data_IF_567601783997
#
_entry.id   IF_567601783997
#
_cell.length_a   1.000
_cell.length_b   1.000
_cell.length_c   1.000
_cell.angle_alpha   90.00
_cell.angle_beta   90.00
_cell.angle_gamma   90.00
#
_symmetry.space_group_name_H-M   'P 1'
#
loop_
_entity.id
_entity.type
_entity.pdbx_description
1 polymer ?
#
# COMPACT_ATOMS: atom_id res chain seq x y z
N UNK A 1 8.41 0.85 7.28
CA UNK A 1 9.29 0.13 7.45
C UNK A 1 8.99 -1.49 6.70
N UNK A 2 10.03 -2.35 6.82
CA UNK A 2 9.40 -4.25 6.47
C UNK A 2 9.21 -4.77 7.03
N UNK A 3 9.06 -4.63 9.08
CA UNK A 3 9.46 -5.19 9.74
C UNK A 3 10.68 -6.18 9.78
N UNK A 4 10.73 -7.79 10.38
CA UNK A 4 11.60 -7.72 10.29
C UNK A 4 12.08 -8.79 9.28
N UNK A 5 13.05 -8.06 8.37
CA UNK A 5 13.54 -9.10 7.21
C UNK A 5 13.31 -10.32 6.90
N UNK A 6 13.87 -10.89 7.56
CA UNK A 6 13.75 -12.44 8.44
C UNK A 6 11.96 -13.42 8.30
N UNK A 7 11.25 -12.48 8.37
CA UNK A 7 9.75 -13.51 8.18
C UNK A 7 9.21 -12.12 6.83
N UNK A 8 9.87 -11.26 6.42
CA UNK A 8 8.74 -10.21 5.51
C UNK A 8 9.46 -11.32 4.28
N UNK A 9 8.04 -11.09 3.28
CA UNK A 9 7.77 -11.69 1.90
C UNK A 9 7.88 -13.42 1.71
N UNK A 10 8.24 -14.02 2.62
CA UNK A 10 9.01 -15.37 2.51
C UNK A 10 8.38 -16.37 1.97
N UNK A 11 7.12 -16.25 1.51
CA UNK A 11 6.20 -17.08 0.32
C UNK A 11 5.65 -16.62 -0.90
N UNK A 12 6.66 -14.97 -1.41
CA UNK A 12 6.41 -14.59 -2.56
C UNK A 12 7.78 -14.38 -3.34
N UNK A 13 7.17 -14.27 -3.96
CA UNK A 13 8.81 -13.79 -5.41
C UNK A 13 8.61 -12.42 -5.58
N UNK A 14 9.73 -11.46 -5.72
CA UNK A 14 9.85 -10.36 -5.22
C UNK A 14 10.99 -9.68 -6.65
N UNK A 15 9.92 -9.11 -7.80
CA UNK A 15 10.07 -8.21 -8.81
C UNK A 15 10.43 -6.91 -8.19
N UNK A 16 11.46 -6.24 -8.44
CA UNK A 16 12.12 -4.81 -7.72
C UNK A 16 11.99 -4.16 -8.94
N UNK A 17 11.77 -2.82 -9.59
CA UNK A 17 11.99 -2.01 -10.45
C UNK A 17 12.37 -0.81 -9.94
N UNK A 18 13.16 -0.85 -9.81
CA UNK A 18 14.74 0.42 -9.03
C UNK A 18 15.19 1.45 -9.93
N UNK A 19 15.30 2.89 -9.91
CA UNK A 19 16.22 3.43 -11.40
C UNK A 19 17.39 3.61 -10.05
N UNK A 20 17.44 3.79 -9.02
CA UNK A 20 19.05 3.10 -8.50
C UNK A 20 19.29 2.02 -7.97
N UNK A 21 20.31 1.73 -8.88
CA UNK A 21 21.12 0.55 -9.03
C UNK A 21 21.41 -0.46 -6.98
N UNK A 22 22.10 0.65 -6.74
CA UNK A 22 22.19 0.60 -5.06
C UNK A 22 21.34 0.07 -4.46
N UNK A 23 19.68 0.18 -4.59
CA UNK A 23 18.74 0.26 -4.02
C UNK A 23 18.30 -1.29 -4.37
N UNK A 24 18.69 -2.32 -5.49
CA UNK A 24 18.33 -3.60 -5.66
C UNK A 24 19.12 -4.27 -4.95
N UNK A 25 18.59 -5.44 -4.28
CA UNK A 25 18.91 -6.53 -3.27
C UNK A 25 19.47 -5.82 -1.91
N UNK A 26 18.84 -4.25 -1.90
CA UNK A 26 19.79 -3.90 -0.55
C UNK A 26 19.13 -4.54 0.60
N UNK A 27 18.19 -4.59 0.63
CA UNK A 27 17.36 -4.84 2.49
C UNK A 27 16.54 -6.21 1.91
N UNK A 28 15.93 -6.59 0.57
CA UNK A 28 15.49 -7.59 0.17
C UNK A 28 16.10 -8.21 -1.00
N UNK A 29 16.41 -9.38 -0.85
CA UNK A 29 16.68 -9.94 -2.61
C UNK A 29 15.59 -10.00 -3.40
N UNK A 30 15.79 -9.49 -4.59
CA UNK A 30 15.03 -9.41 -5.81
C UNK A 30 15.52 -10.90 -6.27
N UNK A 31 14.22 -11.61 -6.73
CA UNK A 31 14.17 -12.31 -7.60
C UNK A 31 14.33 -12.18 -9.26
N UNK A 32 14.15 -10.78 -9.31
CA UNK A 32 13.61 -10.06 -10.66
C UNK A 32 14.60 -8.46 -10.18
N UNK A 33 15.42 -8.18 -10.89
CA UNK A 33 15.56 -6.93 -10.67
C UNK A 33 15.66 -6.17 -12.06
N UNK A 34 14.79 -4.88 -12.03
CA UNK A 34 14.65 -4.23 -13.13
C UNK A 34 15.26 -2.52 -12.57
N UNK A 35 16.16 -2.45 -13.18
CA UNK A 35 17.00 -1.67 -13.18
C UNK A 35 16.42 -0.11 -14.20
N UNK A 36 15.46 0.39 -13.68
CA UNK A 36 14.55 1.63 -14.82
C UNK A 36 13.78 2.35 -14.18
N UNK A 37 13.09 3.27 -14.74
CA UNK A 37 12.39 4.56 -13.97
C UNK A 37 11.00 3.78 -14.56
N UNK A 38 10.04 3.63 -13.14
CA UNK A 38 9.12 2.82 -12.95
C UNK A 38 8.05 2.94 -13.67
N UNK A 39 7.83 3.98 -14.23
CA UNK A 39 6.69 4.49 -15.05
C UNK A 39 7.37 3.58 -16.58
N UNK A 40 8.26 3.88 -17.26
CA UNK A 40 8.28 2.98 -18.29
C UNK A 40 8.83 1.80 -18.43
N UNK A 41 8.85 0.85 -16.98
CA UNK A 41 9.26 -0.26 -16.70
C UNK A 41 8.35 -0.51 -16.79
N UNK A 42 6.72 -0.50 -16.55
CA UNK A 42 5.19 -0.52 -16.05
C UNK A 42 4.34 -0.57 -17.47
N UNK A 43 4.73 0.36 -18.19
CA UNK A 43 4.35 0.71 -19.30
C UNK A 43 5.07 -0.31 -20.61
N UNK A 44 6.25 -1.04 -20.59
CA UNK A 44 6.70 -2.18 -21.03
C UNK A 44 5.59 -2.87 -21.03
N UNK A 45 5.67 -3.32 -19.05
CA UNK A 45 5.14 -4.70 -19.10
C UNK A 45 3.57 -5.04 -19.01
N UNK A 46 2.54 -3.89 -19.20
CA UNK A 46 1.23 -3.57 -19.30
C UNK A 46 1.30 -4.34 -20.95
N UNK A 47 1.96 -4.07 -21.84
CA UNK A 47 2.02 -4.52 -23.41
C UNK A 47 2.20 -6.43 -23.23
N UNK A 48 2.56 -7.13 -22.07
CA UNK A 48 2.84 -8.04 -22.33
C UNK A 48 2.06 -9.05 -21.61
N UNK A 49 1.53 -8.16 -20.09
CA UNK A 49 0.40 -9.50 -19.58
C UNK A 49 -0.86 -9.41 -19.88
N UNK A 50 -0.96 -10.79 -19.63
CA UNK A 50 -2.61 -11.01 -19.85
C UNK A 50 -3.58 -11.03 -18.52
N UNK A 51 -4.95 -10.91 -18.63
CA UNK A 51 -5.19 -10.97 -17.76
C UNK A 51 -5.91 -12.37 -16.78
N UNK A 52 -6.10 -11.88 -15.68
CA UNK A 52 -5.71 -13.43 -14.94
C UNK A 52 -7.12 -13.94 -14.00
N UNK A 53 -7.72 -14.68 -14.15
CA UNK A 53 -8.61 -14.43 -12.80
C UNK A 53 -8.15 -15.21 -11.50
N UNK A 54 -8.16 -13.74 -10.76
CA UNK A 54 -7.43 -13.07 -9.36
C UNK A 54 -9.09 -12.89 -8.64
N UNK A 55 -10.45 -14.11 -8.84
CA UNK A 55 -11.22 -13.24 -8.24
C UNK A 55 -11.74 -13.88 -6.71
N UNK A 56 -10.97 -15.20 -6.62
CA UNK A 56 -10.60 -15.42 -5.40
C UNK A 56 -9.81 -14.64 -3.71
N UNK A 57 -8.38 -14.53 -5.02
CA UNK A 57 -7.59 -13.27 -4.17
C UNK A 57 -7.81 -12.04 -4.48
N UNK A 58 -8.60 -11.54 -4.84
CA UNK A 58 -8.91 -10.47 -4.37
C UNK A 58 -10.17 -10.47 -3.08
N UNK A 59 -10.84 -11.63 -3.66
CA UNK A 59 -11.89 -11.81 -1.92
C UNK A 59 -11.07 -11.99 -0.83
N UNK A 60 -9.94 -12.62 -1.13
CA UNK A 60 -9.51 -12.40 0.70
C UNK A 60 -9.19 -11.47 1.06
N UNK A 61 -8.49 -10.56 0.40
CA UNK A 61 -8.65 -8.77 0.52
C UNK A 61 -9.29 -8.04 1.10
N UNK A 62 -10.68 -8.45 0.71
CA UNK A 62 -11.70 -7.45 0.59
C UNK A 62 -12.52 -7.98 2.05
N UNK A 63 -12.26 -9.68 2.40
CA UNK A 63 -12.67 -10.37 3.97
C UNK A 63 -11.71 -9.26 4.69
N UNK A 64 -10.29 -9.22 4.77
CA UNK A 64 -9.77 -8.92 5.66
C UNK A 64 -10.12 -7.08 6.17
N UNK A 65 -10.44 -6.55 4.94
CA UNK A 65 -10.56 -5.18 4.64
C UNK A 65 -11.89 -5.12 5.44
N UNK A 66 -12.84 -5.75 5.25
CA UNK A 66 -13.74 -5.71 6.41
C UNK A 66 -13.00 -6.00 7.50
N UNK A 67 -13.21 -7.14 7.86
CA UNK A 67 -12.21 -7.18 9.29
C UNK A 67 -11.50 -5.78 9.78
N UNK A 68 -10.85 -5.64 9.35
CA UNK A 68 -10.03 -4.16 9.94
C UNK A 68 -11.43 -3.13 9.75
N UNK A 69 -11.91 -3.25 8.99
CA UNK A 69 -12.96 -1.78 9.23
C UNK A 69 -13.81 -2.13 10.41
N UNK A 70 -14.31 -3.12 10.74
CA UNK A 70 -14.91 -3.72 12.21
C UNK A 70 -14.31 -3.82 13.34
N UNK A 71 -12.99 -4.14 13.36
CA UNK A 71 -12.58 -4.06 14.29
C UNK A 71 -11.36 -2.62 14.77
N UNK A 72 -10.91 -1.67 13.86
CA UNK A 72 -10.46 -0.45 13.94
C UNK A 72 -11.09 0.19 13.08
N UNK A 73 -10.82 0.65 11.84
CA UNK A 73 -11.19 1.69 10.91
C UNK A 73 -12.43 2.41 11.16
N UNK A 74 -13.33 1.62 11.08
CA UNK A 74 -14.99 2.44 11.93
C UNK A 74 -15.24 3.35 12.42
N UNK A 75 -14.71 2.76 14.24
CA UNK A 75 -14.61 3.56 15.65
C UNK A 75 -13.09 4.84 15.40
N UNK A 76 -12.76 4.29 14.69
CA UNK A 76 -11.91 5.58 14.48
C UNK A 76 -12.27 6.71 13.64
N UNK A 77 -12.75 6.54 12.74
CA UNK A 77 -13.05 7.54 11.38
C UNK A 77 -14.58 8.02 11.73
N UNK A 78 -15.40 6.98 12.06
CA UNK A 78 -16.78 7.74 12.66
C UNK A 78 -17.34 7.07 14.09
N UNK A 79 -16.32 8.10 15.13
CA UNK A 79 -16.72 7.85 16.70
C UNK A 79 -17.87 8.59 17.04
N UNK A 80 -18.89 8.07 17.56
CA UNK A 80 -20.14 8.54 18.01
C UNK A 80 -20.62 9.48 18.94
N UNK A 81 -19.54 8.81 20.04
CA UNK A 81 -19.61 9.45 21.67
C UNK A 81 -17.73 10.02 21.91
N UNK A 82 -17.61 10.67 22.83
CA UNK A 82 -16.36 10.76 22.94
C UNK A 82 -15.30 11.87 22.62
N UNK A 83 -14.03 11.99 22.88
CA UNK A 83 -13.42 13.16 22.23
C UNK A 83 -12.78 13.17 20.72
N UNK A 84 -12.95 13.59 20.20
CA UNK A 84 -12.19 14.12 18.92
C UNK A 84 -11.20 13.03 18.59
N UNK A 85 -11.70 12.23 17.70
CA UNK A 85 -10.26 10.98 17.20
C UNK A 85 -9.18 11.60 16.11
N UNK A 86 -8.16 11.54 15.73
CA UNK A 86 -7.48 12.10 14.90
C UNK A 86 -7.88 11.26 13.45
N UNK A 87 -8.11 10.02 13.39
CA UNK A 87 -8.33 9.37 12.09
C UNK A 87 -9.77 10.35 11.40
N UNK A 88 -10.90 10.88 12.81
CA UNK A 88 -11.60 11.79 12.22
C UNK A 88 -11.38 12.56 11.59
N UNK A 89 -10.38 13.80 12.40
CA UNK A 89 -10.31 14.94 11.86
C UNK A 89 -9.52 14.35 10.44
N UNK A 90 -8.71 13.79 9.71
CA UNK A 90 -7.51 13.62 8.89
C UNK A 90 -9.09 13.05 7.53
N UNK A 91 -9.79 12.23 8.23
CA UNK A 91 -11.09 12.13 7.48
C UNK A 91 -11.90 13.21 6.79
N UNK A 92 -12.18 14.23 7.91
CA UNK A 92 -12.92 15.54 7.81
C UNK A 92 -12.51 16.46 6.58
N UNK A 93 -11.27 16.34 7.07
CA UNK A 93 -9.79 17.67 6.09
C UNK A 93 -10.19 16.41 4.49
N UNK A 94 -9.91 14.95 4.52
CA UNK A 94 -10.21 14.72 3.47
C UNK A 94 -11.38 15.17 2.69
N UNK A 95 -12.68 14.76 3.21
CA UNK A 95 -14.09 14.85 2.81
C UNK A 95 -14.08 16.69 2.25
N UNK A 96 -13.67 17.00 3.12
CA UNK A 96 -13.86 18.80 2.81
C UNK A 96 -13.05 19.59 1.24
N UNK A 97 -11.81 18.99 1.31
CA UNK A 97 -11.30 19.21 0.10
C UNK A 97 -11.00 18.28 -1.22
N UNK A 98 -12.02 16.90 -0.90
CA UNK A 98 -11.83 16.14 -1.89
C UNK A 98 -11.09 15.35 -2.69
N UNK A 99 -10.15 15.18 -1.32
CA UNK A 99 -9.09 14.50 -1.92
C UNK A 99 -7.89 15.05 -2.03
N UNK A 100 -7.90 16.10 -2.75
CA UNK A 100 -7.12 17.57 -3.68
C UNK A 100 -5.99 18.17 -2.43
N UNK A 101 -5.94 18.41 -1.60
CA UNK A 101 -5.13 19.06 -0.70
C UNK A 101 -3.72 18.36 -0.37
N UNK A 102 -2.74 19.56 -0.63
CA UNK A 102 -1.16 19.20 0.09
C UNK A 102 -1.30 19.24 1.10
N UNK A 103 -1.22 18.26 1.14
CA UNK A 103 -0.87 17.65 2.94
C UNK A 103 1.18 17.89 3.41
N UNK A 104 1.49 18.22 4.53
CA UNK A 104 2.61 18.49 4.66
C UNK A 104 2.12 18.53 6.67
N UNK A 105 2.88 17.08 6.96
CA UNK A 105 3.00 16.48 8.20
C UNK A 105 4.17 16.85 8.89
N UNK A 106 4.34 16.92 9.98
CA UNK A 106 5.57 16.99 11.21
C UNK A 106 5.53 15.45 11.44
N UNK A 107 6.96 14.89 12.27
CA UNK A 107 6.85 13.83 12.59
C UNK A 107 6.02 13.69 13.92
N UNK A 108 5.55 12.37 14.06
CA UNK A 108 4.71 11.81 15.01
C UNK A 108 4.49 10.07 15.36
#
# INVERSE_FOLDING_TARGET
ITGDTSTYARQAKVVHIEIDAAEINKIIPADVGVHADAKEALQALIERIEPKDTKEWLQSFKELDKQEDEKVRHKELYPTEGELKMAEVIRLISEKTGGEAILVTDVG
#
